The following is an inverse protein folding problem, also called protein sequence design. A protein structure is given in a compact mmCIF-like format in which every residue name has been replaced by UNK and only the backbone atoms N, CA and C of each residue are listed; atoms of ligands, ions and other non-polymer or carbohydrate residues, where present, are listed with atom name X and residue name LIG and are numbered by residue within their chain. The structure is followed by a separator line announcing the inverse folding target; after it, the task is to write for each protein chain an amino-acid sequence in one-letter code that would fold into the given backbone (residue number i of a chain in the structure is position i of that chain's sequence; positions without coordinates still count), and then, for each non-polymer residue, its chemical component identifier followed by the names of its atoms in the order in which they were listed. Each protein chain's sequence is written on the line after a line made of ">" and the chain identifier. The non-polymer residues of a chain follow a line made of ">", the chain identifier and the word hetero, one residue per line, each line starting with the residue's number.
data_IF_611844549138
#
_entry.id   IF_611844549138
#
_cell.length_a   1.000
_cell.length_b   1.000
_cell.length_c   1.000
_cell.angle_alpha   90.00
_cell.angle_beta   90.00
_cell.angle_gamma   90.00
#
_symmetry.space_group_name_H-M   'P 1'
#
loop_
_entity.id
_entity.type
_entity.pdbx_description
1 polymer ?
#
# COMPACT_ATOMS: atom_id res chain seq x y z
N UNK A 1 -2.22 -11.90 1.52
CA UNK A 1 -0.80 -12.11 2.17
C UNK A 1 -1.55 -11.37 3.95
N UNK A 2 -2.72 -10.59 4.11
CA UNK A 2 -3.26 -10.47 4.95
C UNK A 2 -2.97 -11.70 6.32
N UNK A 3 -3.77 -12.93 5.56
CA UNK A 3 -4.13 -14.03 6.08
C UNK A 3 -2.95 -14.91 6.93
N UNK A 4 -1.87 -14.87 5.78
CA UNK A 4 -0.54 -15.77 6.34
C UNK A 4 0.57 -14.95 6.72
N UNK A 5 0.49 -13.94 6.66
CA UNK A 5 1.26 -12.75 7.81
C UNK A 5 0.44 -12.33 9.16
N UNK A 6 -0.40 -12.65 9.34
CA UNK A 6 -1.35 -11.91 10.88
C UNK A 6 -0.19 -12.09 12.00
N UNK A 7 0.40 -13.04 12.06
CA UNK A 7 1.29 -13.33 12.96
C UNK A 7 2.46 -12.27 13.28
N UNK A 8 2.82 -11.35 12.28
CA UNK A 8 3.27 -10.20 12.07
C UNK A 8 2.43 -9.01 12.54
N UNK A 9 1.22 -9.30 12.27
CA UNK A 9 0.24 -7.94 12.79
C UNK A 9 0.72 -7.18 14.34
N UNK A 10 0.57 -6.17 14.51
CA UNK A 10 0.64 -5.44 15.27
C UNK A 10 -0.40 -5.37 16.75
N UNK A 11 -0.25 -5.91 17.95
CA UNK A 11 -1.54 -5.67 19.00
C UNK A 11 -2.46 -4.70 18.56
N UNK A 12 -4.03 -5.10 18.70
CA UNK A 12 -5.10 -4.45 18.90
C UNK A 12 -5.51 -4.66 17.00
N UNK A 13 -4.69 -5.07 15.99
CA UNK A 13 -4.99 -5.43 14.72
C UNK A 13 -6.47 -5.98 14.60
N UNK A 14 -7.40 -5.38 13.91
CA UNK A 14 -8.53 -6.33 13.39
C UNK A 14 -8.25 -7.09 12.08
N UNK A 15 -7.85 -7.87 12.11
CA UNK A 15 -7.64 -9.26 11.14
C UNK A 15 -8.41 -9.12 10.18
N UNK A 16 -9.82 -9.39 9.95
CA UNK A 16 -11.02 -9.80 9.36
C UNK A 16 -11.34 -8.17 8.60
N UNK A 17 -11.10 -6.63 8.99
CA UNK A 17 -11.31 -5.48 8.79
C UNK A 17 -10.28 -4.95 8.02
N UNK A 18 -8.68 -5.65 8.30
CA UNK A 18 -7.72 -5.11 7.47
C UNK A 18 -8.09 -6.26 5.96
N UNK A 19 -8.18 -7.51 6.08
CA UNK A 19 -8.70 -8.05 5.20
C UNK A 19 -10.20 -7.47 3.99
N UNK A 20 -10.86 -6.96 4.68
CA UNK A 20 -11.95 -6.50 4.05
C UNK A 20 -11.02 -4.51 3.48
N UNK A 21 -10.69 -4.37 4.07
CA UNK A 21 -9.90 -2.64 3.91
C UNK A 21 -9.51 -2.96 2.54
N UNK A 22 -8.06 -3.83 2.49
CA UNK A 22 -7.32 -4.48 1.37
C UNK A 22 -8.18 -4.46 0.45
N UNK A 23 -9.46 -5.42 0.59
CA UNK A 23 -10.21 -6.03 -0.80
C UNK A 23 -10.86 -4.36 -1.52
N UNK A 24 -11.05 -3.48 -1.01
CA UNK A 24 -12.00 -2.05 -1.49
C UNK A 24 -10.53 -1.07 -1.55
N UNK A 25 -9.72 -0.82 -0.96
CA UNK A 25 -8.65 -0.28 -0.99
C UNK A 25 -8.77 0.61 -2.40
N UNK A 26 -7.98 0.17 -2.85
CA UNK A 26 -8.21 0.75 -4.61
C UNK A 26 -9.43 0.81 -5.36
N UNK A 27 -10.69 0.28 -5.01
CA UNK A 27 -11.85 0.36 -5.99
C UNK A 27 -11.92 1.99 -6.41
N UNK A 28 -11.29 2.72 -5.69
CA UNK A 28 -11.66 4.42 -6.57
C UNK A 28 -10.70 4.33 -7.71
N UNK A 29 -9.29 3.57 -8.05
CA UNK A 29 -8.75 3.10 -9.16
C UNK A 29 -9.79 3.33 -10.54
N UNK A 30 -10.56 2.56 -10.15
CA UNK A 30 -12.38 1.84 -11.50
C UNK A 30 -12.25 3.68 -12.21
N UNK A 31 -11.80 4.52 -11.43
CA UNK A 31 -12.44 6.07 -12.25
C UNK A 31 -11.18 6.99 -12.04
N UNK A 32 -10.67 7.01 -10.93
CA UNK A 32 -9.05 7.54 -10.59
C UNK A 32 -8.06 7.31 -11.35
N UNK A 33 -8.07 6.07 -11.70
CA UNK A 33 -6.90 5.24 -12.13
C UNK A 33 -5.94 5.66 -11.22
N UNK A 34 -4.77 4.01 -11.86
CA UNK A 34 -3.72 3.83 -10.86
C UNK A 34 -2.71 5.33 -11.20
N UNK A 35 -2.25 5.42 -9.89
CA UNK A 35 -1.02 6.43 -9.89
C UNK A 35 0.23 5.98 -9.16
N UNK A 36 1.12 5.24 -10.43
CA UNK A 36 2.42 5.40 -9.53
C UNK A 36 2.80 5.93 -8.61
N UNK A 37 3.10 5.25 -7.59
CA UNK A 37 3.71 6.08 -6.31
C UNK A 37 4.73 6.80 -6.55
N UNK A 38 5.60 6.71 -7.65
CA UNK A 38 6.76 7.51 -7.69
C UNK A 38 6.96 8.40 -8.80
N UNK A 39 5.21 8.70 -9.33
CA UNK A 39 5.08 9.78 -10.02
C UNK A 39 4.76 10.91 -9.12
N UNK A 40 5.86 12.41 -9.27
CA UNK A 40 5.26 13.50 -8.87
C UNK A 40 4.43 13.78 -8.97
N UNK A 41 4.15 13.97 -10.44
CA UNK A 41 2.71 14.90 -11.29
C UNK A 41 1.51 13.96 -11.28
N UNK A 42 1.39 12.98 -11.65
CA UNK A 42 0.11 12.22 -11.12
C UNK A 42 -0.25 11.98 -9.71
N UNK A 43 0.60 12.05 -8.57
CA UNK A 43 0.30 12.63 -7.43
C UNK A 43 -0.10 13.99 -6.62
N UNK A 44 0.04 14.69 -7.51
CA UNK A 44 -0.31 16.30 -7.12
C UNK A 44 -1.98 16.13 -7.77
N UNK A 45 -2.53 15.65 -7.96
CA UNK A 45 -4.18 15.46 -8.30
C UNK A 45 -4.72 14.22 -7.48
N UNK A 46 -4.04 13.03 -6.78
CA UNK A 46 -4.60 11.47 -6.75
C UNK A 46 -5.83 12.01 -5.80
N UNK A 47 -5.21 12.79 -4.47
CA UNK A 47 -6.14 12.80 -3.40
C UNK A 47 -7.55 13.12 -3.89
N UNK A 48 -7.58 14.47 -4.68
CA UNK A 48 -9.21 15.27 -5.33
C UNK A 48 -9.89 13.98 -6.40
N UNK A 49 -9.31 12.90 -7.05
CA UNK A 49 -9.31 12.19 -8.20
C UNK A 49 -10.22 10.81 -7.44
N UNK A 50 -9.07 10.36 -6.60
CA UNK A 50 -10.08 9.59 -5.43
C UNK A 50 -11.01 9.87 -5.19
N UNK A 51 -11.06 10.71 -4.00
CA UNK A 51 -12.33 11.41 -3.43
C UNK A 51 -13.39 11.29 -4.56
N UNK A 52 -13.62 11.71 -5.76
CA UNK A 52 -14.54 11.96 -6.62
C UNK A 52 -15.07 10.38 -7.01
N UNK A 53 -14.21 9.82 -6.98
CA UNK A 53 -14.26 8.16 -7.25
C UNK A 53 -15.13 7.57 -6.33
N UNK A 54 -14.50 7.77 -5.05
CA UNK A 54 -15.01 7.02 -3.80
C UNK A 54 -16.57 7.82 -3.50
N UNK A 55 -17.07 8.81 -3.79
CA UNK A 55 -18.29 9.51 -3.42
C UNK A 55 -19.34 9.08 -4.65
N UNK A 56 -18.68 8.56 -6.07
CA UNK A 56 -19.68 8.36 -7.17
C UNK A 56 -19.93 6.57 -6.47
N UNK A 57 -18.56 6.18 -6.26
CA UNK A 57 -18.36 4.68 -6.11
C UNK A 57 -19.05 4.26 -5.11
N UNK A 58 -18.84 4.25 -3.99
CA UNK A 58 -19.22 4.15 -2.63
C UNK A 58 -21.00 4.62 -2.44
N UNK A 59 -21.39 5.81 -3.09
CA UNK A 59 -23.00 6.25 -3.66
C UNK A 59 -24.06 5.62 -3.85
N UNK A 60 -23.36 4.70 -4.81
CA UNK A 60 -23.83 3.46 -5.88
C UNK A 60 -25.08 2.13 -4.85
N UNK A 61 -24.18 2.39 -3.49
CA UNK A 61 -24.58 1.22 -2.75
C UNK A 61 -25.54 1.24 -2.14
N UNK A 62 -26.35 0.73 -1.20
CA UNK A 62 -27.34 1.03 -0.10
C UNK A 62 -26.49 2.13 0.72
N UNK A 63 -27.41 3.13 1.52
CA UNK A 63 -26.96 4.33 1.99
C UNK A 63 -25.70 3.34 3.07
N UNK A 64 -26.25 2.54 4.43
CA UNK A 64 -26.09 1.85 4.76
C UNK A 64 -24.31 1.12 5.04
N UNK A 65 -24.26 0.41 3.51
CA UNK A 65 -23.35 -0.21 3.30
C UNK A 65 -22.23 0.99 2.43
N UNK A 66 -23.00 1.83 1.63
CA UNK A 66 -22.12 2.87 1.48
C UNK A 66 -20.99 3.90 2.19
N UNK A 67 -21.55 4.15 3.22
CA UNK A 67 -21.20 4.66 4.64
C UNK A 67 -20.09 3.75 4.89
N UNK A 68 -20.14 2.70 5.33
CA UNK A 68 -19.50 1.61 5.78
C UNK A 68 -17.98 1.49 5.18
N UNK A 69 -17.97 1.51 3.75
CA UNK A 69 -16.83 1.25 2.67
C UNK A 69 -16.44 2.06 2.38
N UNK A 70 -16.95 3.38 2.70
CA UNK A 70 -16.24 4.89 2.36
C UNK A 70 -15.25 5.05 3.29
N UNK A 71 -16.58 4.92 5.17
CA UNK A 71 -14.92 4.70 6.21
C UNK A 71 -14.10 3.81 5.98
N UNK A 72 -14.21 2.90 5.62
CA UNK A 72 -13.14 1.69 5.91
C UNK A 72 -12.28 2.50 4.68
N UNK A 73 -12.44 2.86 3.56
CA UNK A 73 -11.57 3.24 2.65
C UNK A 73 -10.88 4.44 3.31
N UNK A 74 -11.40 5.92 3.68
CA UNK A 74 -11.21 6.72 4.52
C UNK A 74 -9.78 6.17 5.30
N UNK A 75 -10.36 5.42 5.92
CA UNK A 75 -9.51 4.71 7.54
C UNK A 75 -7.85 4.31 6.60
N UNK A 76 -7.99 3.37 5.56
CA UNK A 76 -6.64 2.98 4.59
C UNK A 76 -5.98 4.67 4.46
N UNK A 77 -6.64 5.68 3.83
CA UNK A 77 -5.86 6.56 3.50
C UNK A 77 -5.08 7.15 4.06
N UNK A 78 -6.05 7.54 5.85
CA UNK A 78 -5.64 8.19 6.80
C UNK A 78 -4.09 7.61 7.60
N UNK A 79 -4.30 6.16 7.24
CA UNK A 79 -3.16 5.00 8.31
C UNK A 79 -2.99 5.64 9.27
N UNK A 80 -4.22 5.74 9.81
CA UNK A 80 -3.57 6.25 11.79
C UNK A 80 -4.09 5.24 12.36
N UNK A 81 -4.87 4.05 12.35
CA UNK A 81 -5.41 3.37 13.25
C UNK A 81 -4.29 1.92 13.07
N UNK A 82 -4.45 0.71 14.53
CA UNK A 82 -3.25 -0.04 13.66
C UNK A 82 -3.51 -1.27 12.52
N UNK A 83 -4.59 -1.65 12.49
CA UNK A 83 -5.54 -1.94 11.28
C UNK A 83 -5.33 -1.03 9.71
N UNK A 84 -5.31 0.01 9.94
CA UNK A 84 -5.07 0.64 8.36
C UNK A 84 -3.49 0.22 8.46
N UNK A 85 -2.66 0.76 9.52
CA UNK A 85 -1.40 0.58 9.78
C UNK A 85 -0.69 -0.69 8.99
N UNK A 86 -1.05 -2.00 9.23
CA UNK A 86 -1.06 -3.26 9.11
C UNK A 86 -1.27 -3.35 7.55
N UNK A 87 -2.70 -2.78 7.21
CA UNK A 87 -3.02 -3.14 6.03
C UNK A 87 -2.06 -2.33 4.85
N UNK A 88 -1.59 -1.42 5.14
CA UNK A 88 -0.25 -0.86 4.35
C UNK A 88 1.24 -0.87 3.93
N UNK A 89 1.12 -1.74 5.51
CA UNK A 89 2.34 -2.14 4.98
C UNK A 89 2.33 -3.76 4.21
N UNK A 90 1.53 -4.35 4.06
CA UNK A 90 1.10 -5.44 3.43
C UNK A 90 0.39 -5.20 1.57
N UNK A 91 0.11 -3.87 1.61
CA UNK A 91 0.67 -3.36 0.35
C UNK A 91 1.17 -2.81 -0.06
N UNK A 92 2.90 -2.26 0.68
CA UNK A 92 3.82 -1.91 0.88
C UNK A 92 5.10 -2.97 0.33
N UNK A 93 4.66 -3.98 1.01
CA UNK A 93 5.38 -4.92 0.89
C UNK A 93 5.30 -5.99 -0.35
N UNK A 94 4.18 -6.43 -0.83
CA UNK A 94 3.88 -6.76 -2.03
C UNK A 94 4.58 -6.36 -3.88
N UNK A 95 4.89 -4.86 -4.00
CA UNK A 95 5.31 -4.61 -4.71
C UNK A 95 6.87 -4.72 -4.53
N UNK A 96 7.34 -4.72 -3.30
CA UNK A 96 9.12 -5.23 -3.31
C UNK A 96 9.45 -6.47 -3.79
N UNK A 97 8.24 -6.92 -3.19
CA UNK A 97 8.64 -8.74 -3.13
C UNK A 97 9.10 -9.16 -4.92
N UNK A 98 8.12 -8.28 -5.57
CA UNK A 98 7.45 -8.52 -7.05
C UNK A 98 8.89 -8.39 -7.51
N UNK A 99 9.07 -6.76 -7.09
CA UNK A 99 10.26 -6.54 -8.45
C UNK A 99 11.47 -7.17 -7.87
N UNK A 100 12.24 -7.66 -6.43
CA UNK A 100 13.33 -8.66 -6.20
C UNK A 100 12.57 -9.85 -6.93
N UNK A 101 11.59 -9.91 -7.65
CA UNK A 101 11.29 -11.60 -8.01
C UNK A 101 11.39 -11.44 -9.85
N UNK A 102 11.22 -10.15 -10.16
CA UNK A 102 11.72 -9.43 -11.01
C UNK A 102 12.64 -8.88 -11.63
N UNK A 103 13.59 -9.55 -10.85
CA UNK A 103 15.00 -8.76 -10.79
C UNK A 103 15.33 -7.03 -11.53
N UNK A 104 14.23 -6.48 -10.74
CA UNK A 104 14.18 -4.78 -10.67
C UNK A 104 13.21 -4.62 -11.64
N UNK A 105 11.74 -5.13 -12.49
CA UNK A 105 11.37 -4.92 -13.68
C UNK A 105 10.73 -3.52 -13.37
N UNK A 106 9.91 -3.02 -12.62
CA UNK A 106 9.53 -1.93 -12.42
C UNK A 106 10.44 -0.97 -12.39
N UNK A 107 11.30 -1.10 -11.10
CA UNK A 107 12.20 -0.13 -10.64
C UNK A 107 13.29 0.12 -11.40
N UNK A 108 13.45 -0.11 -12.80
CA UNK A 108 14.61 -0.43 -14.38
C UNK A 108 14.18 0.82 -14.94
N UNK A 109 12.71 0.20 -15.14
CA UNK A 109 11.78 0.60 -16.30
C UNK A 109 12.06 2.19 -15.99
N UNK A 110 11.75 2.83 -14.74
CA UNK A 110 11.52 3.94 -14.06
C UNK A 110 12.61 4.33 -12.99
N UNK A 111 13.60 3.89 -13.32
CA UNK A 111 15.23 4.19 -13.11
C UNK A 111 14.46 4.68 -11.42
N UNK A 112 14.01 3.73 -10.64
CA UNK A 112 13.71 4.10 -8.80
C UNK A 112 15.10 4.14 -8.47
N UNK A 113 15.23 4.65 -7.18
CA UNK A 113 16.98 4.34 -6.24
C UNK A 113 16.41 3.86 -5.14
N UNK A 114 17.47 3.74 -4.44
CA UNK A 114 17.16 2.92 -3.19
C UNK A 114 16.62 3.86 -2.46
N UNK A 115 17.21 5.05 -2.10
CA UNK A 115 16.46 6.32 -0.94
C UNK A 115 14.94 6.06 -1.33
N UNK A 116 14.38 6.15 -2.67
CA UNK A 116 12.90 6.22 -3.00
C UNK A 116 12.15 5.03 -2.81
N UNK A 117 12.76 3.92 -2.71
CA UNK A 117 11.93 2.69 -2.13
C UNK A 117 12.18 2.88 -0.76
N UNK A 118 12.93 3.12 0.10
CA UNK A 118 13.31 3.06 1.40
C UNK A 118 12.21 4.36 1.70
N UNK A 119 12.18 5.63 1.81
CA UNK A 119 11.34 6.41 2.08
C UNK A 119 9.88 5.97 1.96
N UNK A 120 9.76 5.22 0.81
CA UNK A 120 8.20 4.43 0.42
C UNK A 120 7.71 3.71 1.49
N UNK A 121 8.75 2.42 1.83
CA UNK A 121 8.94 1.30 2.77
C UNK A 121 8.40 1.70 4.09
N UNK A 122 8.67 2.77 4.53
CA UNK A 122 8.82 3.44 6.46
C UNK A 122 7.61 2.80 6.88
N UNK A 123 6.28 3.24 5.91
CA UNK A 123 4.85 2.42 6.87
C UNK A 123 5.34 0.85 7.67
N UNK A 124 5.94 0.19 7.13
CA UNK A 124 6.12 -1.15 7.78
C UNK A 124 6.92 -1.12 9.12
N UNK A 125 8.24 -0.02 8.85
CA UNK A 125 8.34 0.10 10.50
C UNK A 125 7.24 0.18 11.78
N UNK A 126 5.87 0.46 11.20
CA UNK A 126 4.53 0.73 12.45
C UNK A 126 4.23 -0.56 12.42
N UNK A 127 3.60 -0.47 10.95
CA UNK A 127 2.31 -1.46 10.23
C UNK A 127 2.95 -3.12 10.67
N UNK A 128 4.12 -3.58 10.64
CA UNK A 128 4.73 -4.61 10.41
C UNK A 128 5.96 -5.02 11.24
N UNK A 129 6.06 -4.28 12.39
CA UNK A 129 7.50 -3.69 12.62
C UNK A 129 8.60 -5.13 12.78
N UNK A 130 8.14 -6.22 12.66
CA UNK A 130 8.91 -7.52 12.92
C UNK A 130 9.37 -8.00 11.49
N UNK A 131 8.76 -7.61 10.73
CA UNK A 131 9.13 -7.36 8.97
C UNK A 131 10.12 -6.09 8.56
N UNK A 132 10.13 -5.31 9.13
CA UNK A 132 10.90 -4.21 8.59
C UNK A 132 12.66 -4.60 8.56
N UNK A 133 13.00 -4.94 9.07
CA UNK A 133 14.29 -6.05 8.98
C UNK A 133 14.80 -6.58 7.95
N UNK A 134 13.77 -7.56 7.62
CA UNK A 134 13.88 -8.23 6.83
C UNK A 134 13.50 -7.38 4.97
N UNK A 135 12.92 -6.60 5.22
CA UNK A 135 12.37 -5.27 4.22
C UNK A 135 13.79 -4.54 3.94
N UNK A 136 13.76 -3.87 4.99
CA UNK A 136 15.55 -3.31 4.30
C UNK A 136 16.65 -4.63 4.15
N UNK A 137 16.43 -5.63 4.28
CA UNK A 137 17.99 -6.66 4.08
C UNK A 137 17.49 -7.31 2.56
N UNK A 138 16.40 -7.38 1.97
CA UNK A 138 15.75 -7.29 1.15
C UNK A 138 15.85 -5.98 -0.22
N UNK A 139 15.75 -4.84 -0.09
CA UNK A 139 15.95 -3.49 -0.78
C UNK A 139 17.64 -3.98 -0.62
N UNK A 140 18.70 -3.96 0.03
CA UNK A 140 20.00 -4.14 -0.14
C UNK A 140 20.85 -5.26 -0.65
N UNK A 141 19.90 -6.63 -0.64
CA UNK A 141 20.17 -7.45 -1.22
C UNK A 141 19.82 -6.97 -3.32
N UNK A 142 18.69 -6.81 -3.89
CA UNK A 142 18.68 -6.05 -4.66
C UNK A 142 19.22 -4.71 -5.30
N UNK A 143 20.18 -4.25 -4.70
CA UNK A 143 21.21 -3.25 -4.85
C UNK A 143 22.04 -4.12 -5.48
N UNK A 144 22.90 -4.40 -4.06
CA UNK A 144 23.83 -5.96 -4.44
C UNK A 144 23.82 -6.74 -5.72
N UNK A 145 22.33 -6.99 -6.06
CA UNK A 145 21.98 -7.77 -7.27
C UNK A 145 22.26 -6.53 -8.34
N UNK A 146 22.05 -5.71 -8.51
CA UNK A 146 21.94 -4.84 -9.66
C UNK A 146 20.45 -4.54 -9.75
N UNK A 147 19.39 -4.95 -9.04
CA UNK A 147 18.12 -4.50 -9.20
C UNK A 147 17.60 -3.04 -9.27
N UNK A 148 18.23 -2.67 -8.25
CA UNK A 148 17.56 -1.82 -7.96
C UNK A 148 19.00 -0.35 -7.97
N UNK A 149 19.12 0.99 -8.44
CA UNK A 149 19.59 1.38 -8.59
C UNK A 149 20.14 1.96 -6.86
N UNK A 150 21.18 1.59 -6.51
CA UNK A 150 21.89 2.35 -4.99
C UNK A 150 21.41 3.77 -5.13
#
# INVERSE_FOLDING_TARGET
>A
MAMVLSEYAPAGTDLFRAVKMLLIHDLVEIDAGDTFCFDVQGNQSKAEREQRAADRLFGLLPSEQGQELCQLWNEFEAQKTVTAQFATALDRIQPLLHNRQTQGGTWRIHSITRDQVIQRMQPIASGAPELWEFVQQTIETCVAAGYLKG
#
